data_IF_997910390653
#
_entry.id   IF_997910390653
#
_cell.length_a   1.000
_cell.length_b   1.000
_cell.length_c   1.000
_cell.angle_alpha   90.00
_cell.angle_beta   90.00
_cell.angle_gamma   90.00
#
_symmetry.space_group_name_H-M   'P 1'
#
loop_
_entity.id
_entity.type
_entity.pdbx_description
1 polymer ?
#
# COMPACT_ATOMS: atom_id res chain seq x y z
N UNK A 1 -5.61 -27.27 -56.23
CA UNK A 1 -6.57 -28.09 -57.12
C UNK A 1 -6.57 -29.48 -56.78
N UNK A 2 -7.96 -29.85 -56.21
CA UNK A 2 -8.64 -31.48 -55.71
C UNK A 2 -7.69 -32.39 -56.28
N UNK A 3 -7.57 -33.66 -55.13
CA UNK A 3 -7.96 -35.06 -55.89
C UNK A 3 -7.89 -36.13 -54.60
N UNK A 4 -9.40 -35.97 -53.97
CA UNK A 4 -9.46 -37.47 -53.59
C UNK A 4 -9.54 -38.50 -54.62
N UNK A 5 -9.17 -39.96 -53.81
CA UNK A 5 -10.39 -41.06 -54.34
C UNK A 5 -9.62 -42.25 -53.35
N UNK A 6 -10.69 -42.49 -52.81
CA UNK A 6 -10.97 -43.75 -51.85
C UNK A 6 -10.89 -45.13 -53.04
N UNK A 7 -10.38 -46.44 -52.54
CA UNK A 7 -10.87 -47.43 -52.93
C UNK A 7 -9.99 -48.38 -52.38
N UNK A 8 -10.82 -49.78 -51.45
CA UNK A 8 -12.11 -50.47 -51.05
C UNK A 8 -11.49 -52.03 -51.67
N UNK A 9 -10.90 -52.80 -50.48
CA UNK A 9 -11.87 -54.46 -50.41
C UNK A 9 -11.29 -55.46 -51.73
N UNK A 10 -11.09 -56.35 -50.88
CA UNK A 10 -10.70 -57.93 -51.29
C UNK A 10 -11.04 -59.14 -50.23
N UNK A 11 -11.98 -59.84 -50.15
CA UNK A 11 -12.16 -60.92 -48.86
C UNK A 11 -11.06 -62.17 -49.47
N UNK A 12 -11.21 -63.20 -47.97
CA UNK A 12 -11.06 -64.78 -48.76
C UNK A 12 -9.67 -65.83 -47.48
N UNK A 13 -10.45 -66.35 -46.70
CA UNK A 13 -10.92 -67.25 -46.88
C UNK A 13 -10.95 -67.90 -45.08
N UNK A 14 -12.27 -68.73 -45.30
CA UNK A 14 -12.40 -69.31 -43.99
C UNK A 14 -11.99 -70.36 -43.45
N UNK A 15 -11.29 -71.11 -42.53
CA UNK A 15 -11.72 -72.21 -41.53
C UNK A 15 -12.13 -72.40 -40.03
N UNK A 16 -12.68 -72.24 -39.71
CA UNK A 16 -13.12 -72.83 -38.33
C UNK A 16 -13.63 -74.34 -37.99
N UNK A 17 -13.85 -75.02 -37.18
CA UNK A 17 -13.67 -74.23 -35.30
C UNK A 17 -12.98 -75.41 -34.44
N UNK A 18 -12.91 -74.92 -33.19
CA UNK A 18 -13.06 -75.74 -32.04
C UNK A 18 -12.49 -75.13 -30.74
N UNK A 19 -13.80 -74.92 -30.01
CA UNK A 19 -13.53 -75.07 -28.25
C UNK A 19 -12.37 -74.12 -27.73
N UNK A 20 -12.21 -73.46 -26.91
CA UNK A 20 -13.38 -73.04 -25.35
C UNK A 20 -12.50 -71.95 -24.94
N UNK A 21 -13.60 -71.24 -24.11
CA UNK A 21 -13.26 -69.82 -23.80
C UNK A 21 -12.08 -69.21 -22.83
N UNK A 22 -11.59 -68.19 -22.56
CA UNK A 22 -11.00 -67.63 -21.72
C UNK A 22 -12.00 -66.61 -20.97
N UNK A 23 -11.98 -65.91 -19.78
CA UNK A 23 -12.63 -64.74 -19.18
C UNK A 23 -12.84 -63.53 -19.52
N UNK A 24 -13.87 -62.95 -19.47
CA UNK A 24 -14.04 -61.64 -20.05
C UNK A 24 -13.06 -60.49 -19.33
N UNK A 25 -12.79 -59.29 -20.00
CA UNK A 25 -11.99 -58.57 -19.33
C UNK A 25 -13.30 -57.51 -19.31
N UNK A 26 -13.00 -57.13 -17.95
CA UNK A 26 -13.78 -56.19 -17.40
C UNK A 26 -13.66 -54.49 -17.85
N UNK A 27 -15.14 -54.28 -18.38
CA UNK A 27 -15.14 -52.96 -19.11
C UNK A 27 -15.14 -52.00 -17.51
N UNK A 28 -13.53 -50.84 -17.35
CA UNK A 28 -13.45 -50.25 -16.71
C UNK A 28 -14.83 -48.52 -16.93
N UNK A 29 -15.69 -49.14 -16.44
CA UNK A 29 -16.21 -47.83 -16.85
C UNK A 29 -16.17 -46.40 -16.50
N UNK A 30 -16.11 -45.30 -17.27
CA UNK A 30 -15.65 -44.30 -16.89
C UNK A 30 -15.90 -43.49 -15.98
N UNK A 31 -15.36 -43.26 -14.80
CA UNK A 31 -15.83 -42.58 -13.37
C UNK A 31 -16.40 -41.16 -13.65
N UNK A 32 -17.62 -41.12 -13.46
CA UNK A 32 -18.21 -39.61 -13.69
C UNK A 32 -16.97 -38.73 -13.33
N UNK A 33 -17.19 -37.64 -13.88
CA UNK A 33 -16.23 -37.05 -13.60
C UNK A 33 -17.13 -36.12 -13.18
N UNK A 34 -16.47 -35.81 -11.26
CA UNK A 34 -17.68 -34.44 -10.50
C UNK A 34 -17.10 -33.57 -10.40
N UNK A 35 -18.20 -32.98 -11.41
CA UNK A 35 -18.21 -31.18 -11.83
C UNK A 35 -18.19 -30.44 -10.90
N UNK A 36 -18.51 -30.83 -9.52
CA UNK A 36 -18.14 -30.42 -8.24
C UNK A 36 -16.73 -29.93 -7.57
N UNK A 37 -16.03 -30.41 -8.29
CA UNK A 37 -14.69 -29.84 -8.08
C UNK A 37 -13.80 -29.36 -8.86
N UNK A 38 -14.84 -28.34 -9.95
CA UNK A 38 -14.48 -27.57 -11.35
C UNK A 38 -15.02 -25.80 -10.51
N UNK A 39 -15.82 -25.64 -9.38
CA UNK A 39 -16.45 -24.98 -9.11
C UNK A 39 -16.02 -24.23 -7.73
N UNK A 40 -14.39 -24.61 -7.34
CA UNK A 40 -13.49 -23.96 -5.99
C UNK A 40 -12.53 -23.08 -6.98
N UNK A 41 -12.23 -23.24 -7.86
CA UNK A 41 -11.10 -22.06 -8.92
C UNK A 41 -12.22 -20.86 -9.56
N UNK A 42 -13.25 -20.40 -9.00
CA UNK A 42 -13.68 -19.15 -9.43
C UNK A 42 -13.87 -18.50 -7.72
N UNK A 43 -12.70 -18.18 -7.80
CA UNK A 43 -12.84 -16.65 -6.54
C UNK A 43 -14.06 -15.69 -6.59
N UNK A 44 -14.74 -15.54 -5.60
CA UNK A 44 -15.88 -14.68 -5.82
C UNK A 44 -15.78 -13.50 -6.98
N UNK A 45 -16.74 -13.34 -7.69
CA UNK A 45 -16.11 -12.13 -8.51
C UNK A 45 -16.34 -10.98 -7.87
N UNK A 46 -17.13 -10.63 -6.59
CA UNK A 46 -16.53 -9.48 -5.41
C UNK A 46 -16.40 -9.62 -4.28
N UNK A 47 -15.02 -9.94 -3.56
CA UNK A 47 -14.39 -10.00 -2.71
C UNK A 47 -15.14 -8.61 -1.75
N UNK A 48 -14.99 -8.89 -0.34
CA UNK A 48 -14.95 -7.97 0.69
C UNK A 48 -13.75 -6.93 0.38
N UNK A 49 -13.78 -5.85 -0.13
CA UNK A 49 -12.74 -4.89 -0.32
C UNK A 49 -12.54 -3.89 0.78
N UNK A 50 -11.64 -2.80 0.70
CA UNK A 50 -11.19 -1.90 1.96
C UNK A 50 -10.42 -0.77 0.82
N UNK A 51 -11.44 0.23 0.23
CA UNK A 51 -10.78 0.95 -0.45
C UNK A 51 -10.23 1.80 0.17
N UNK A 52 -8.55 2.48 -0.10
CA UNK A 52 -7.85 2.93 0.88
C UNK A 52 -7.70 4.44 -0.13
N UNK A 53 -7.74 5.29 0.30
CA UNK A 53 -7.05 6.70 -0.06
C UNK A 53 -6.17 7.51 0.23
N UNK A 54 -4.82 7.63 0.14
CA UNK A 54 -3.73 8.53 0.28
C UNK A 54 -3.45 9.69 -0.10
N UNK A 55 -3.59 10.63 0.45
CA UNK A 55 -3.03 12.06 0.02
C UNK A 55 -1.99 12.47 0.63
N UNK A 56 -1.09 12.30 -0.15
CA UNK A 56 0.75 12.66 0.27
C UNK A 56 0.89 14.12 0.22
N UNK A 57 0.19 14.82 0.60
CA UNK A 57 0.71 16.51 0.87
C UNK A 57 2.27 16.91 1.02
N UNK A 58 2.17 18.17 0.24
CA UNK A 58 3.45 18.72 0.88
C UNK A 58 3.59 19.19 1.93
N UNK A 59 3.12 19.57 2.84
CA UNK A 59 2.82 20.16 4.21
C UNK A 59 2.11 18.60 5.12
N UNK A 60 1.33 18.78 5.08
CA UNK A 60 0.45 17.49 5.84
C UNK A 60 -0.01 16.32 4.80
N UNK A 61 -0.55 14.90 5.13
CA UNK A 61 -0.83 14.44 4.36
C UNK A 61 -1.92 13.51 4.85
N UNK A 62 -2.82 13.36 4.38
CA UNK A 62 -4.24 12.07 5.36
C UNK A 62 -4.08 10.94 4.07
N UNK A 63 -5.09 10.21 5.06
CA UNK A 63 -6.03 8.56 4.81
C UNK A 63 -6.88 8.46 4.95
N UNK A 64 -7.73 8.07 3.79
CA UNK A 64 -9.41 8.36 4.12
C UNK A 64 -9.51 6.40 3.71
N UNK A 65 -10.64 5.79 3.99
CA UNK A 65 -11.08 4.62 3.99
C UNK A 65 -12.18 4.30 3.53
N UNK A 66 -12.79 3.56 2.77
CA UNK A 66 -14.21 2.73 3.09
C UNK A 66 -14.17 1.72 2.79
N UNK A 67 -15.36 0.47 3.54
CA UNK A 67 -15.41 -0.73 3.86
C UNK A 67 -16.61 -0.86 1.94
N UNK A 68 -16.10 -1.82 1.21
CA UNK A 68 -17.06 -2.11 -0.26
C UNK A 68 -17.61 -3.77 0.30
N UNK A 69 -18.67 -4.19 0.92
CA UNK A 69 -19.33 -5.36 1.28
C UNK A 69 -19.22 -6.59 -0.12
N UNK A 70 -18.84 -7.43 -0.14
CA UNK A 70 -18.90 -8.90 -0.43
C UNK A 70 -20.19 -8.44 -2.00
N UNK A 71 -19.90 -8.85 -2.89
CA UNK A 71 -21.32 -8.89 -4.15
C UNK A 71 -21.74 -7.31 -4.56
N UNK A 72 -21.21 -6.17 -4.14
CA UNK A 72 -21.61 -4.96 -4.25
C UNK A 72 -20.19 -4.32 -4.97
N UNK A 73 -20.75 -3.78 -6.48
CA UNK A 73 -19.73 -2.91 -7.05
C UNK A 73 -19.21 -1.62 -6.90
N UNK A 74 -18.17 -1.41 -6.96
CA UNK A 74 -17.64 -0.23 -6.38
C UNK A 74 -18.40 0.87 -6.64
N UNK A 75 -18.71 1.88 -7.73
CA UNK A 75 -19.86 2.35 -8.14
C UNK A 75 -21.01 2.59 -6.70
N UNK A 76 -21.18 2.01 -6.09
CA UNK A 76 -22.27 1.83 -5.17
C UNK A 76 -22.22 2.54 -3.72
N UNK A 77 -20.70 3.47 -3.73
CA UNK A 77 -19.91 3.30 -2.19
C UNK A 77 -20.98 4.69 -2.17
N UNK A 78 -21.80 5.02 -0.88
CA UNK A 78 -21.65 6.09 -0.62
C UNK A 78 -20.79 6.94 0.04
N UNK A 79 -20.89 8.11 -0.32
CA UNK A 79 -19.94 8.93 0.26
C UNK A 79 -19.91 9.40 1.67
N UNK A 80 -20.50 9.22 2.44
CA UNK A 80 -21.34 9.88 3.46
C UNK A 80 -20.55 8.35 4.79
N UNK A 81 -20.15 7.14 3.77
CA UNK A 81 -19.35 5.74 4.67
C UNK A 81 -18.02 6.09 4.61
N UNK A 82 -17.60 6.88 3.99
CA UNK A 82 -16.15 7.39 3.77
C UNK A 82 -15.59 7.85 5.25
N UNK A 83 -14.70 7.37 5.63
CA UNK A 83 -13.88 7.43 7.08
C UNK A 83 -12.46 7.97 6.64
N UNK A 84 -12.00 8.85 7.61
CA UNK A 84 -10.30 9.52 7.63
C UNK A 84 -9.67 9.16 8.86
N UNK A 85 -8.90 8.23 8.36
CA UNK A 85 -7.43 7.80 9.40
C UNK A 85 -6.96 8.89 10.46
N UNK A 86 -7.07 8.84 11.55
CA UNK A 86 -7.04 9.73 13.04
C UNK A 86 -6.07 9.17 13.71
N UNK A 87 -6.16 10.09 15.05
CA UNK A 87 -5.33 9.42 16.33
C UNK A 87 -4.10 9.33 15.92
N UNK A 88 -3.56 9.82 15.14
CA UNK A 88 -1.73 10.01 15.02
C UNK A 88 -1.13 10.24 16.36
N UNK A 89 -0.10 9.46 15.99
CA UNK A 89 1.19 9.63 17.40
C UNK A 89 1.42 10.72 17.57
N UNK A 90 1.24 11.09 19.56
CA UNK A 90 1.86 12.79 19.38
C UNK A 90 1.06 13.77 19.29
N UNK A 91 -0.03 13.58 18.69
CA UNK A 91 -1.08 14.74 18.36
C UNK A 91 -1.91 14.79 20.07
N UNK A 92 -1.13 15.83 20.37
CA UNK A 92 -1.69 16.35 21.59
C UNK A 92 -2.56 17.56 22.09
N UNK A 93 -2.62 18.52 20.74
CA UNK A 93 -2.29 20.08 20.22
C UNK A 93 -4.03 20.14 19.76
N UNK A 94 -4.43 19.41 19.30
CA UNK A 94 -5.85 19.64 18.69
C UNK A 94 -7.15 19.09 19.22
N UNK A 95 -8.22 19.96 19.28
CA UNK A 95 -8.97 19.19 20.14
C UNK A 95 -9.98 18.02 19.23
N UNK A 96 -10.58 17.50 19.88
CA UNK A 96 -11.14 16.27 19.66
C UNK A 96 -12.13 16.46 18.30
N UNK A 97 -12.20 17.74 18.47
CA UNK A 97 -13.08 18.35 17.12
C UNK A 97 -12.70 19.17 15.74
N UNK A 98 -11.22 19.14 16.07
CA UNK A 98 -10.70 19.90 14.95
C UNK A 98 -10.19 18.96 13.97
N UNK A 99 -10.56 19.42 12.85
CA UNK A 99 -10.16 18.76 11.26
C UNK A 99 -8.94 18.53 11.21
N UNK A 100 -8.49 18.73 11.82
CA UNK A 100 -6.51 18.74 11.61
C UNK A 100 -6.56 17.18 12.27
N UNK A 101 -7.13 16.93 13.28
CA UNK A 101 -6.75 15.88 14.09
C UNK A 101 -7.02 14.17 12.72
N UNK A 102 -7.26 14.73 11.58
CA UNK A 102 -7.47 13.85 10.59
C UNK A 102 -6.02 13.78 9.62
N UNK A 103 -5.24 14.60 9.59
CA UNK A 103 -4.25 15.12 8.61
C UNK A 103 -2.63 14.55 9.93
N UNK A 104 -1.78 14.63 8.96
CA UNK A 104 -0.44 14.27 10.00
C UNK A 104 0.53 15.44 9.32
N UNK A 105 1.48 15.58 9.77
CA UNK A 105 2.67 16.66 9.08
C UNK A 105 3.19 15.32 8.40
N UNK A 106 3.46 16.32 6.87
CA UNK A 106 4.44 15.97 6.10
C UNK A 106 6.19 15.89 6.14
N UNK A 107 6.62 15.36 7.62
CA UNK A 107 7.87 15.47 7.81
C UNK A 107 8.40 13.76 8.68
N UNK A 108 9.76 14.32 8.84
CA UNK A 108 10.77 13.53 9.68
C UNK A 108 11.82 13.65 9.90
N UNK A 109 12.61 13.64 10.89
CA UNK A 109 13.75 13.76 11.70
C UNK A 109 14.34 12.01 11.78
N UNK A 110 15.88 12.58 10.56
CA UNK A 110 16.29 11.23 11.03
C UNK A 110 17.58 11.39 11.73
N UNK A 111 17.66 10.48 12.80
CA UNK A 111 19.36 9.86 13.34
C UNK A 111 20.32 10.13 12.33
N UNK A 112 21.70 10.09 11.84
CA UNK A 112 22.33 10.50 11.13
C UNK A 112 23.21 9.05 11.95
N UNK A 113 23.23 7.94 12.76
CA UNK A 113 23.60 6.69 12.78
C UNK A 113 23.09 6.02 12.34
N UNK A 114 23.38 5.24 11.08
CA UNK A 114 22.83 4.44 10.40
C UNK A 114 21.78 3.18 10.75
N UNK A 115 22.46 2.77 11.86
CA UNK A 115 21.89 1.68 12.52
C UNK A 115 20.61 1.98 13.32
N UNK A 116 19.79 2.57 13.47
CA UNK A 116 18.45 2.46 13.67
C UNK A 116 17.50 1.67 12.71
N UNK A 117 18.39 1.95 11.05
CA UNK A 117 17.43 1.38 10.12
C UNK A 117 17.03 -0.21 10.45
N UNK A 118 17.85 -0.69 10.95
CA UNK A 118 18.35 -2.37 11.77
C UNK A 118 17.22 -2.20 12.53
N UNK A 119 16.93 -1.63 13.93
CA UNK A 119 16.54 -1.31 14.79
C UNK A 119 14.77 -1.40 14.67
N UNK A 120 14.59 -0.33 13.69
CA UNK A 120 13.26 -0.35 12.96
C UNK A 120 12.92 -0.61 11.65
N UNK A 121 13.03 -2.30 11.32
CA UNK A 121 13.09 -2.89 9.86
C UNK A 121 13.12 -1.98 9.15
N UNK A 122 13.19 -0.90 8.91
CA UNK A 122 12.84 -0.32 7.37
C UNK A 122 13.60 -0.79 6.42
N UNK A 123 14.41 -1.96 6.32
CA UNK A 123 14.81 -2.36 4.79
C UNK A 123 14.96 -3.68 4.66
N UNK A 124 14.11 -4.66 6.20
CA UNK A 124 13.83 -6.09 5.37
C UNK A 124 12.64 -6.97 6.48
N UNK A 125 11.57 -6.54 6.28
CA UNK A 125 10.51 -6.87 7.01
C UNK A 125 10.41 -8.67 6.92
N UNK A 126 11.11 -9.62 6.46
CA UNK A 126 11.25 -10.64 6.55
C UNK A 126 12.05 -11.37 7.32
N UNK A 127 12.85 -10.97 8.07
CA UNK A 127 13.74 -11.50 9.44
C UNK A 127 13.49 -11.91 10.69
N UNK A 128 12.61 -11.93 10.75
CA UNK A 128 12.29 -12.36 12.41
C UNK A 128 10.52 -12.83 12.81
N UNK A 129 10.60 -13.85 11.79
CA UNK A 129 9.68 -15.36 12.09
C UNK A 129 10.49 -16.70 12.96
N UNK A 130 11.92 -16.36 13.15
CA UNK A 130 12.43 -17.12 13.96
C UNK A 130 13.79 -16.33 14.65
N UNK A 131 13.03 -16.04 15.79
CA UNK A 131 14.33 -16.17 16.89
C UNK A 131 12.86 -15.61 18.23
N UNK A 132 12.26 -16.76 19.29
CA UNK A 132 12.33 -15.99 20.62
C UNK A 132 13.54 -15.98 21.35
N UNK A 133 13.92 -14.79 21.42
CA UNK A 133 14.98 -14.78 22.85
C UNK A 133 15.00 -13.39 23.58
N UNK A 134 14.85 -13.21 24.99
CA UNK A 134 14.48 -12.71 25.91
C UNK A 134 14.34 -11.51 26.07
N UNK A 135 13.50 -10.41 25.88
CA UNK A 135 14.01 -8.91 26.73
C UNK A 135 14.25 -8.80 28.21
N UNK A 136 16.21 -8.90 27.97
CA UNK A 136 16.64 -8.28 29.38
C UNK A 136 16.04 -7.11 29.57
N UNK A 137 15.58 -6.96 30.64
CA UNK A 137 15.21 -5.45 31.76
C UNK A 137 16.24 -4.95 31.92
N UNK A 138 16.52 -3.78 31.78
CA UNK A 138 17.71 -3.22 32.15
C UNK A 138 18.44 -2.82 34.08
N UNK A 139 19.04 -3.28 34.10
CA UNK A 139 19.57 -2.98 35.69
C UNK A 139 19.85 -1.84 35.89
N UNK A 140 19.51 -1.43 36.77
CA UNK A 140 19.48 -0.10 37.31
C UNK A 140 20.55 -0.14 38.41
N UNK A 141 21.99 0.57 38.21
CA UNK A 141 22.79 0.93 38.76
C UNK A 141 22.42 2.00 40.17
N UNK A 142 23.22 1.54 40.83
CA UNK A 142 22.94 2.57 42.62
C UNK A 142 23.72 3.81 42.45
N UNK A 143 23.99 4.39 41.38
CA UNK A 143 24.75 5.46 41.52
C UNK A 143 23.60 6.48 40.76
N UNK A 144 23.22 7.77 41.68
CA UNK A 144 22.21 8.77 40.78
C UNK A 144 22.56 9.74 39.20
N UNK A 145 23.46 9.37 38.20
CA UNK A 145 23.33 9.88 37.12
C UNK A 145 22.42 9.52 36.35
N UNK A 146 21.56 10.84 35.88
CA UNK A 146 20.59 10.60 35.54
C UNK A 146 20.83 10.47 33.90
N UNK A 147 20.61 9.40 33.20
CA UNK A 147 20.87 9.26 32.32
C UNK A 147 19.59 9.28 31.09
N UNK A 148 18.93 10.35 31.32
CA UNK A 148 17.47 11.16 30.44
C UNK A 148 17.97 11.58 29.26
N UNK A 149 19.81 11.37 28.89
CA UNK A 149 19.72 12.54 27.76
C UNK A 149 20.36 11.60 26.54
N UNK A 150 20.36 10.36 26.67
CA UNK A 150 20.15 9.43 25.36
C UNK A 150 19.58 9.01 24.74
N UNK A 151 18.15 8.78 24.97
CA UNK A 151 17.58 8.50 24.47
C UNK A 151 16.63 8.97 23.03
N UNK A 152 16.60 10.19 22.98
CA UNK A 152 16.35 10.97 21.75
C UNK A 152 17.11 10.99 20.44
N UNK A 153 18.40 10.79 20.19
CA UNK A 153 19.12 10.38 19.43
C UNK A 153 18.87 9.48 18.30
N UNK A 154 18.45 8.53 18.68
CA UNK A 154 18.47 7.63 18.00
C UNK A 154 17.41 6.79 17.39
N UNK A 155 16.03 7.45 17.47
CA UNK A 155 15.08 7.02 16.67
C UNK A 155 14.46 7.84 15.32
N UNK A 156 14.14 7.18 14.60
CA UNK A 156 13.05 7.86 13.21
C UNK A 156 12.12 8.50 13.35
N UNK A 157 11.93 9.82 13.46
CA UNK A 157 10.55 10.41 13.56
C UNK A 157 9.96 11.23 12.57
N UNK A 158 8.36 10.78 12.75
CA UNK A 158 7.57 11.22 11.56
C UNK A 158 6.71 11.92 12.13
N UNK A 159 5.85 12.84 11.22
CA UNK A 159 4.39 13.68 11.59
C UNK A 159 4.72 14.30 12.65
N UNK A 160 3.81 14.02 13.98
CA UNK A 160 3.70 14.98 15.33
C UNK A 160 4.72 15.12 16.03
N UNK A 161 5.40 13.66 16.02
CA UNK A 161 6.67 13.64 17.00
C UNK A 161 7.67 14.14 16.60
N UNK A 162 8.27 14.75 15.19
CA UNK A 162 8.31 15.93 14.74
C UNK A 162 8.43 17.39 15.26
N UNK A 163 7.07 18.09 15.26
CA UNK A 163 6.59 18.76 15.78
C UNK A 163 6.77 19.06 17.86
N UNK A 164 6.95 17.70 18.40
CA UNK A 164 6.89 17.65 20.02
C UNK A 164 8.67 17.87 20.60
N UNK A 165 9.27 16.87 19.33
CA UNK A 165 10.94 17.11 19.43
C UNK A 165 11.48 18.36 18.98
N UNK A 166 10.29 19.32 18.18
CA UNK A 166 10.88 20.46 17.55
C UNK A 166 10.94 21.54 18.44
N UNK A 167 10.17 21.69 19.03
CA UNK A 167 9.39 22.54 20.28
C UNK A 167 10.55 22.22 21.39
N UNK A 168 11.31 21.75 21.32
CA UNK A 168 12.97 21.74 22.32
C UNK A 168 13.62 22.08 21.98
N UNK A 169 14.32 23.45 22.51
CA UNK A 169 15.66 24.05 22.20
C UNK A 169 17.10 23.31 21.88
N UNK A 170 16.75 22.12 22.78
CA UNK A 170 18.34 20.88 22.55
C UNK A 170 18.17 20.83 21.27
N UNK A 171 16.82 20.13 20.42
CA UNK A 171 16.78 19.60 19.42
C UNK A 171 17.46 20.56 18.12
N UNK A 172 17.46 22.02 18.01
CA UNK A 172 18.10 22.73 16.74
C UNK A 172 19.30 23.00 17.41
N UNK A 173 19.66 22.71 18.44
CA UNK A 173 21.33 21.94 18.85
C UNK A 173 21.85 20.93 18.48
N UNK A 174 20.84 19.74 17.67
CA UNK A 174 21.58 18.48 18.05
C UNK A 174 21.72 18.12 16.73
N UNK A 175 23.20 17.87 16.58
CA UNK A 175 24.01 17.94 15.01
C UNK A 175 23.58 16.20 14.77
N UNK A 176 22.97 15.29 16.07
CA UNK A 176 23.19 13.76 15.47
C UNK A 176 21.89 13.48 14.51
N UNK A 177 20.83 14.48 14.60
CA UNK A 177 20.16 14.07 13.77
C UNK A 177 19.66 15.25 12.70
N UNK A 178 19.04 14.68 11.59
CA UNK A 178 18.54 16.01 10.72
C UNK A 178 17.18 15.73 10.47
N UNK A 179 16.75 17.04 10.31
CA UNK A 179 15.12 17.12 9.99
C UNK A 179 15.08 17.14 8.64
N UNK A 180 13.53 17.14 8.01
CA UNK A 180 13.33 17.21 6.72
C UNK A 180 11.68 17.53 6.85
N UNK A 181 11.34 17.88 5.71
CA UNK A 181 10.42 18.32 5.39
C UNK A 181 10.04 19.04 3.94
N UNK A 182 8.68 18.57 3.56
CA UNK A 182 8.75 18.84 1.95
C UNK A 182 9.44 18.40 1.14
N UNK A 183 9.66 17.27 1.77
CA UNK A 183 10.57 16.36 0.59
C UNK A 183 9.67 16.10 -0.72
N UNK A 184 8.08 15.74 -0.60
CA UNK A 184 7.34 15.85 -1.83
C UNK A 184 7.94 16.59 -2.98
N UNK A 185 8.69 17.87 -2.87
CA UNK A 185 8.97 18.68 -4.27
C UNK A 185 10.37 17.95 -4.62
N UNK A 186 11.11 16.84 -4.21
CA UNK A 186 11.76 16.18 -4.58
C UNK A 186 11.18 15.44 -6.05
N UNK A 187 9.63 15.52 -6.42
CA UNK A 187 9.22 14.74 -7.59
C UNK A 187 9.04 16.14 -8.37
N UNK A 188 9.13 17.42 -7.98
CA UNK A 188 8.40 18.69 -8.82
C UNK A 188 9.77 19.10 -9.63
N UNK A 189 9.59 19.87 -10.59
CA UNK A 189 10.90 20.19 -11.58
C UNK A 189 10.57 21.87 -12.12
N UNK A 190 9.05 22.15 -11.67
CA UNK A 190 8.71 23.68 -11.50
C UNK A 190 10.09 24.87 -10.93
N UNK A 191 10.36 25.66 -12.07
CA UNK A 191 11.15 26.96 -11.62
C UNK A 191 10.96 27.36 -10.06
N UNK A 192 9.71 27.51 -9.74
CA UNK A 192 9.54 28.14 -8.69
C UNK A 192 9.88 27.55 -7.17
N UNK A 193 9.59 26.25 -7.47
CA UNK A 193 10.54 25.41 -6.33
C UNK A 193 11.70 25.22 -6.00
N UNK A 194 12.41 25.90 -7.04
CA UNK A 194 13.74 25.42 -6.97
C UNK A 194 14.71 25.63 -5.84
N UNK A 195 14.76 26.85 -5.18
CA UNK A 195 15.42 27.28 -4.43
C UNK A 195 14.88 26.13 -2.89
N UNK A 196 13.93 25.90 -2.63
CA UNK A 196 13.30 24.35 -1.92
C UNK A 196 13.83 23.85 -1.94
N UNK A 197 14.08 23.32 -3.30
CA UNK A 197 14.08 21.68 -3.72
C UNK A 197 16.11 21.73 -3.25
N UNK A 198 16.52 22.63 -3.82
CA UNK A 198 18.14 22.67 -3.55
C UNK A 198 18.43 23.03 -1.82
N UNK A 199 17.49 23.44 -1.02
CA UNK A 199 17.72 22.64 0.41
C UNK A 199 17.65 21.50 1.12
N UNK A 200 16.25 21.02 0.29
CA UNK A 200 15.89 19.25 0.42
C UNK A 200 17.26 18.73 0.51
N UNK A 201 17.64 18.85 -1.24
CA UNK A 201 18.88 18.05 -1.84
C UNK A 201 20.06 17.95 -1.01
N UNK A 202 20.05 19.30 -0.20
CA UNK A 202 21.32 19.55 0.66
C UNK A 202 21.44 18.55 1.70
N UNK A 203 20.05 18.09 2.99
CA UNK A 203 19.53 17.71 3.48
C UNK A 203 19.50 15.88 2.75
N UNK A 204 19.62 15.52 1.85
CA UNK A 204 19.53 14.56 1.18
C UNK A 204 21.07 13.66 0.86
N UNK A 205 21.50 15.24 0.42
CA UNK A 205 22.92 14.40 0.45
C UNK A 205 24.01 14.27 1.80
N UNK A 206 23.39 14.74 2.85
CA UNK A 206 24.26 14.55 4.11
C UNK A 206 23.82 13.17 4.60
N UNK A 207 22.26 12.80 4.68
CA UNK A 207 21.74 11.33 4.75
C UNK A 207 22.68 10.77 3.68
N UNK A 208 22.75 10.88 2.69
CA UNK A 208 23.20 9.57 1.85
C UNK A 208 24.91 9.86 2.03
N UNK A 209 25.83 11.07 2.01
CA UNK A 209 27.13 10.41 2.91
C UNK A 209 27.64 9.51 4.07
N UNK A 210 26.28 10.30 4.72
CA UNK A 210 26.20 9.43 5.77
C UNK A 210 25.77 7.54 5.81
N UNK A 211 25.35 7.05 4.46
CA UNK A 211 24.49 6.15 4.40
C UNK A 211 23.49 5.82 5.21
N UNK A 212 22.79 6.65 5.64
CA UNK A 212 21.35 6.64 6.20
C UNK A 212 20.45 6.64 5.01
N UNK A 213 20.29 6.76 3.98
CA UNK A 213 19.28 5.94 3.14
C UNK A 213 20.46 5.94 1.42
N UNK A 214 19.48 5.69 0.55
CA UNK A 214 20.13 5.37 -0.80
C UNK A 214 20.14 6.59 -1.82
N UNK A 215 18.84 7.32 -1.42
CA UNK A 215 18.27 8.00 -2.32
C UNK A 215 17.36 9.21 -1.81
N UNK A 216 16.89 10.02 -2.98
CA UNK A 216 15.21 10.93 -2.82
C UNK A 216 14.35 10.46 -1.92
N UNK A 217 13.92 9.18 -3.04
CA UNK A 217 12.71 8.23 -2.78
C UNK A 217 12.46 7.47 -1.70
N UNK A 218 13.91 7.58 -1.12
CA UNK A 218 13.98 6.39 -0.11
C UNK A 218 13.23 6.98 1.39
N UNK A 219 13.52 8.38 1.53
CA UNK A 219 12.55 9.91 2.39
C UNK A 219 10.77 9.48 2.43
N UNK A 220 10.73 9.35 1.11
CA UNK A 220 9.28 9.00 0.66
C UNK A 220 8.67 8.24 1.07
N UNK A 221 9.34 6.81 0.56
CA UNK A 221 9.29 5.63 1.29
C UNK A 221 8.84 5.30 2.60
N UNK A 222 10.25 6.28 3.41
CA UNK A 222 9.81 6.09 5.05
C UNK A 222 8.82 6.53 5.70
N UNK A 223 8.45 7.13 5.03
CA UNK A 223 7.61 8.46 5.46
C UNK A 223 6.10 7.13 4.85
N UNK A 224 5.95 7.40 3.69
CA UNK A 224 4.57 6.17 3.84
C UNK A 224 4.59 4.93 4.56
N UNK A 225 5.59 4.51 4.65
CA UNK A 225 5.64 3.10 5.83
C UNK A 225 4.85 3.37 7.08
N UNK A 226 5.48 4.22 8.08
CA UNK A 226 5.17 4.42 9.08
C UNK A 226 3.50 5.16 8.93
N UNK A 227 3.34 5.77 7.62
CA UNK A 227 2.17 6.13 7.62
C UNK A 227 0.86 5.18 7.74
N UNK A 228 1.33 3.63 6.50
CA UNK A 228 0.79 3.16 6.27
C UNK A 228 0.71 1.73 8.01
N UNK A 229 1.67 1.80 8.61
CA UNK A 229 2.02 0.93 9.63
C UNK A 229 0.34 1.45 10.44
N UNK A 230 0.94 2.99 11.17
CA UNK A 230 -0.73 3.50 11.79
C UNK A 230 -1.40 3.27 11.10
N UNK A 231 -2.28 2.98 9.78
CA UNK A 231 -3.18 2.63 9.36
C UNK A 231 -3.43 1.42 9.48
N UNK A 232 -2.70 0.93 9.40
CA UNK A 232 -2.87 -0.59 9.54
C UNK A 232 -3.61 -0.53 10.99
N UNK A 233 -2.44 -0.41 11.58
CA UNK A 233 -3.25 -0.43 13.15
C UNK A 233 -4.50 0.55 13.71
N UNK A 234 -4.76 1.10 13.31
CA UNK A 234 -6.10 1.31 13.11
C UNK A 234 -7.20 1.41 12.72
N UNK A 235 -7.50 0.52 11.23
CA UNK A 235 -8.03 0.05 10.33
C UNK A 235 -8.27 -1.32 11.45
N UNK A 236 -7.22 -2.54 12.39
CA UNK A 236 -7.58 -3.38 12.83
C UNK A 236 -8.51 -2.78 14.33
N UNK A 237 -7.90 -2.07 14.35
CA UNK A 237 -8.77 -1.69 16.13
C UNK A 237 -10.33 -0.57 15.84
N UNK A 238 -10.78 -0.60 14.16
CA UNK A 238 -12.20 -0.47 13.88
C UNK A 238 -12.58 -2.00 13.37
N UNK A 239 -11.94 -3.19 13.76
CA UNK A 239 -12.33 -4.34 12.96
C UNK A 239 -12.12 -4.86 11.91
N UNK A 240 -11.33 -4.15 10.26
CA UNK A 240 -10.56 -4.25 9.08
C UNK A 240 -9.52 -5.57 9.48
N UNK A 241 -9.74 -6.76 9.32
CA UNK A 241 -8.24 -7.80 9.68
C UNK A 241 -7.93 -7.93 7.64
N UNK A 242 -7.13 -8.86 7.79
CA UNK A 242 -6.61 -9.34 6.14
C UNK A 242 -7.48 -10.19 5.89
N UNK A 243 -8.75 -10.47 5.85
CA UNK A 243 -9.79 -10.80 5.21
C UNK A 243 -9.96 -10.02 3.94
N UNK A 244 -9.74 -8.64 4.33
CA UNK A 244 -10.42 -7.66 3.23
C UNK A 244 -9.18 -7.31 2.13
N UNK A 245 -9.58 -7.61 0.98
CA UNK A 245 -8.73 -6.85 -0.31
C UNK A 245 -8.67 -5.52 0.02
N UNK A 246 -7.14 -5.17 0.17
CA UNK A 246 -6.92 -4.28 -0.16
C UNK A 246 -6.76 -3.08 -1.41
N UNK A 247 -7.15 -1.93 -1.91
CA UNK A 247 -7.36 -1.30 -2.95
C UNK A 247 -6.39 -0.16 -2.56
N UNK A 248 -5.07 0.18 -3.05
CA UNK A 248 -5.25 1.64 -2.81
C UNK A 248 -4.70 2.76 -4.08
N UNK A 249 -5.66 3.67 -3.36
CA UNK A 249 -5.50 5.22 -4.31
C UNK A 249 -4.53 6.12 -3.95
N UNK A 250 -3.61 6.37 -4.73
CA UNK A 250 -2.52 8.10 -4.23
C UNK A 250 -3.11 8.56 -5.38
N UNK A 251 -3.47 9.75 -4.34
CA UNK A 251 -4.11 11.57 -4.96
C UNK A 251 -2.35 12.16 -5.37
N UNK A 252 -2.78 12.52 -6.72
CA UNK A 252 -1.18 13.15 -6.86
C UNK A 252 -1.78 14.44 -7.52
N UNK A 253 -0.77 15.41 -7.56
CA UNK A 253 -0.96 16.93 -8.39
C UNK A 253 -1.09 17.01 -9.60
N UNK A 254 -1.76 17.24 -10.30
CA UNK A 254 -1.95 17.15 -11.59
C UNK A 254 -0.92 17.76 -12.86
N UNK A 255 -0.16 18.43 -12.25
CA UNK A 255 1.38 18.71 -12.98
C UNK A 255 2.28 18.23 -12.49
N UNK A 256 2.34 16.92 -12.35
CA UNK A 256 3.29 15.87 -12.01
C UNK A 256 3.01 15.22 -13.71
N UNK A 257 4.63 15.05 -13.79
CA UNK A 257 4.85 14.49 -15.15
C UNK A 257 5.03 12.51 -14.91
N UNK A 258 4.83 11.84 -15.69
CA UNK A 258 5.02 10.75 -15.84
C UNK A 258 5.69 9.97 -14.68
N UNK A 259 7.06 10.36 -14.89
CA UNK A 259 8.21 10.13 -14.14
C UNK A 259 7.99 10.46 -12.51
N UNK A 260 7.70 11.03 -12.38
CA UNK A 260 7.08 11.99 -10.55
C UNK A 260 5.89 10.61 -10.24
N UNK A 261 4.90 10.45 -11.44
CA UNK A 261 4.07 9.24 -10.93
C UNK A 261 4.44 7.87 -10.50
N UNK A 262 5.61 7.83 -11.84
CA UNK A 262 5.94 6.13 -11.34
C UNK A 262 6.85 6.08 -10.16
N UNK A 263 7.69 7.05 -9.63
CA UNK A 263 8.77 7.41 -8.77
C UNK A 263 7.95 7.28 -7.64
N UNK A 264 6.31 7.88 -6.91
CA UNK A 264 5.45 7.63 -6.18
C UNK A 264 4.87 7.04 -5.59
N UNK A 265 4.59 5.48 -6.99
CA UNK A 265 4.05 4.53 -7.14
C UNK A 265 5.21 3.39 -6.48
N UNK A 266 6.22 3.43 -7.30
CA UNK A 266 7.53 2.99 -6.50
C UNK A 266 7.79 3.20 -5.16
N UNK A 267 7.22 4.12 -4.46
CA UNK A 267 7.45 4.76 -3.44
C UNK A 267 6.76 3.82 -2.51
N UNK A 268 5.45 4.05 -2.91
CA UNK A 268 4.28 3.67 -2.24
C UNK A 268 4.04 1.71 -2.08
N UNK A 269 4.71 0.97 -3.40
CA UNK A 269 4.82 -0.17 -3.63
C UNK A 269 5.62 -0.76 -2.30
N UNK A 270 6.75 -0.07 -2.12
CA UNK A 270 7.68 -0.53 -1.07
C UNK A 270 7.26 0.04 0.49
N UNK A 271 6.47 1.13 0.62
CA UNK A 271 5.95 1.34 1.91
C UNK A 271 4.86 0.15 1.93
N UNK A 272 4.10 -0.38 1.05
CA UNK A 272 3.14 -1.01 1.42
C UNK A 272 3.04 -2.63 1.26
N UNK A 273 4.75 -3.00 0.92
CA UNK A 273 5.49 -3.85 1.57
C UNK A 273 6.13 -3.98 2.95
N UNK A 274 6.57 -3.13 3.27
CA UNK A 274 7.49 -2.49 4.47
C UNK A 274 5.91 -3.07 5.51
N UNK A 275 5.30 -2.24 5.76
CA UNK A 275 3.87 -2.09 6.42
C UNK A 275 3.08 -3.45 6.76
N UNK A 276 3.06 -4.51 5.58
CA UNK A 276 2.90 -6.07 5.46
C UNK A 276 0.82 -5.19 5.26
N UNK A 277 1.03 -4.50 4.05
CA UNK A 277 -0.14 -3.89 3.68
C UNK A 277 -0.49 -5.11 2.42
N UNK A 278 0.28 -5.35 1.91
CA UNK A 278 0.05 -6.34 0.48
C UNK A 278 -0.51 -7.78 1.31
N UNK A 279 -0.99 -8.99 0.12
CA UNK A 279 -1.76 -9.92 0.52
C UNK A 279 -0.06 -10.86 0.39
N UNK A 280 0.22 -11.94 1.17
CA UNK A 280 1.65 -12.65 0.66
C UNK A 280 1.71 -13.78 -0.56
N UNK A 281 0.79 -13.33 -1.63
CA UNK A 281 0.53 -14.07 -2.74
C UNK A 281 1.24 -13.16 -3.96
N UNK A 282 2.34 -12.17 -3.84
CA UNK A 282 2.76 -11.42 -4.45
C UNK A 282 4.39 -11.82 -5.20
N UNK A 283 4.10 -13.06 -5.09
CA UNK A 283 5.49 -13.66 -6.13
C UNK A 283 5.72 -12.97 -7.32
N UNK A 284 4.51 -12.43 -7.69
CA UNK A 284 4.35 -11.21 -9.22
C UNK A 284 4.52 -10.00 -8.81
N UNK A 285 5.15 -9.03 -9.33
CA UNK A 285 6.16 -7.94 -8.98
C UNK A 285 4.71 -7.16 -9.24
N UNK A 286 3.58 -7.17 -9.60
CA UNK A 286 2.48 -6.37 -9.71
C UNK A 286 1.64 -6.16 -8.78
N UNK A 287 1.79 -4.82 -8.58
CA UNK A 287 1.39 -4.05 -7.61
C UNK A 287 -0.49 -3.40 -8.56
N UNK A 288 -1.47 -4.84 -8.51
CA UNK A 288 -2.11 -5.08 -9.22
C UNK A 288 -3.84 -3.69 -8.86
N UNK A 289 -3.98 -3.76 -7.21
CA UNK A 289 -4.36 -2.89 -6.49
C UNK A 289 -4.02 -1.30 -6.08
N UNK A 290 -3.19 -0.91 -6.92
CA UNK A 290 -2.42 0.41 -6.83
C UNK A 290 -3.36 1.34 -8.32
N UNK A 291 -4.20 2.65 -7.63
CA UNK A 291 -4.59 3.23 -8.34
C UNK A 291 -4.05 4.71 -8.04
N UNK A 292 -3.56 5.66 -9.33
CA UNK A 292 -3.31 6.81 -9.30
C UNK A 292 -4.35 8.10 -9.75
N UNK A 293 -5.22 9.13 -9.17
CA UNK A 293 -5.84 9.77 -9.11
C UNK A 293 -5.40 10.97 -8.96
N UNK A 294 -6.18 12.33 -9.50
CA UNK A 294 -5.50 13.61 -10.07
C UNK A 294 -6.11 14.16 -8.38
N UNK A 295 -5.19 15.04 -7.52
CA UNK A 295 -6.08 15.75 -6.24
C UNK A 295 -7.08 16.72 -6.98
N UNK A 296 -7.17 17.57 -7.74
CA UNK A 296 -8.23 18.27 -8.12
C UNK A 296 -9.58 17.53 -8.58
N UNK A 297 -8.91 16.24 -9.58
CA UNK A 297 -10.30 14.86 -9.99
C UNK A 297 -11.14 14.57 -8.37
N UNK A 298 -10.05 14.28 -7.41
CA UNK A 298 -10.88 13.89 -6.26
C UNK A 298 -11.43 14.20 -5.26
N UNK A 299 -10.77 15.69 -5.55
CA UNK A 299 -11.70 17.35 -5.03
C UNK A 299 -12.96 17.12 -5.50
N UNK A 300 -12.94 17.23 -6.56
CA UNK A 300 -14.60 17.57 -7.65
C UNK A 300 -15.36 16.45 -7.37
N UNK A 301 -14.86 15.11 -7.06
CA UNK A 301 -15.62 14.09 -6.82
C UNK A 301 -16.51 13.88 -5.72
N UNK A 302 -15.13 14.52 -4.61
CA UNK A 302 -15.46 14.50 -3.32
C UNK A 302 -16.76 15.77 -3.42
N UNK A 303 -16.51 16.47 -4.11
CA UNK A 303 -17.57 18.14 -3.73
C UNK A 303 -19.01 17.10 -4.51
N UNK A 304 -19.12 16.70 -5.95
CA UNK A 304 -20.01 16.51 -5.64
C UNK A 304 -21.09 15.42 -5.64
N UNK A 305 -20.15 14.81 -4.68
CA UNK A 305 -20.90 13.53 -3.78
C UNK A 305 -22.36 14.07 -2.88
N UNK A 306 -21.35 15.06 -2.29
CA UNK A 306 -21.81 15.36 -0.85
C UNK A 306 -22.43 16.48 -1.03
N UNK A 307 -22.54 17.71 -2.01
CA UNK A 307 -23.67 18.22 -2.16
C UNK A 307 -24.90 18.42 -2.88
N UNK A 308 -25.55 17.62 -2.18
CA UNK A 308 -27.05 18.00 -2.42
C UNK A 308 -27.46 18.39 -3.43
N UNK A 309 -26.97 19.72 -3.86
CA UNK A 309 -28.11 20.81 -4.97
C UNK A 309 -27.49 20.61 -6.05
N UNK A 310 -26.57 19.87 -6.19
CA UNK A 310 -25.74 19.61 -7.31
C UNK A 310 -26.14 18.00 -8.25
N UNK A 311 -26.69 17.42 -7.39
CA UNK A 311 -27.11 15.65 -7.62
C UNK A 311 -28.47 16.29 -8.29
N UNK A 312 -29.20 17.15 -7.99
CA UNK A 312 -30.58 17.49 -9.12
C UNK A 312 -30.69 18.06 -10.19
N UNK A 313 -28.93 18.62 -10.76
CA UNK A 313 -29.03 19.10 -12.15
C UNK A 313 -28.40 18.32 -13.08
N UNK A 314 -28.04 16.97 -12.35
CA UNK A 314 -27.66 15.66 -13.17
C UNK A 314 -28.96 15.36 -13.95
N UNK A 315 -29.27 15.89 -15.30
CA UNK A 315 -29.97 15.11 -16.53
C UNK A 315 -30.03 13.56 -16.52
N UNK A 316 -30.39 12.29 -16.81
CA UNK A 316 -29.89 11.49 -17.05
C UNK A 316 -29.18 11.67 -18.60
N UNK A 317 -27.53 11.53 -18.38
CA UNK A 317 -26.99 11.31 -19.42
C UNK A 317 -27.34 9.74 -20.43
N UNK A 318 -28.56 9.69 -20.97
CA UNK A 318 -28.64 8.27 -21.54
C UNK A 318 -27.77 8.88 -23.28
N UNK A 319 -26.74 7.64 -23.09
CA UNK A 319 -25.63 7.77 -24.45
C UNK A 319 -24.60 8.56 -24.19
N UNK A 320 -23.83 7.54 -23.52
CA UNK A 320 -22.22 7.88 -24.32
C UNK A 320 -21.94 6.28 -23.94
N UNK A 321 -22.13 5.88 -25.05
CA UNK A 321 -21.84 4.79 -25.51
C UNK A 321 -20.23 4.64 -26.64
N UNK A 322 -19.16 3.88 -25.66
CA UNK A 322 -17.80 4.42 -26.79
C UNK A 322 -16.62 5.26 -26.04
N UNK A 323 -16.23 4.62 -25.31
CA UNK A 323 -14.46 4.49 -25.59
C UNK A 323 -13.80 3.35 -24.15
N UNK A 324 -13.36 3.03 -24.31
CA UNK A 324 -12.22 1.96 -24.10
C UNK A 324 -12.58 0.77 -23.16
#
# INVERSE_FOLDING_TARGET
>A
MSFSRSSTVTLGRETAPSHQPQPEEDHVRPEPINLDLLDDERGDPFPKRLIIAVDFGTTYSAVSYVDVPQGCPSDSVDSRSIRSIGNYPENYNYHYNDPMGMEVPTEVIYPLDRHFRDHFNLDNPEEHLENGEDVEMPVTDEEGDISMLSDVSEEFRWGYRVHEVWNRPSTHSNTTNQPLSRFKLLLDNSEMTETVRRDVRQTINTLKRRNVIQGPLHVIADFLTYLLEHTRSQLRRHGFDDSYEKEMILCVPAIWTQKACRDMQACLAVAMKRSNFTRADLQNKSVDNLFIVSEPEAAAAHMLSTSAEIKVQTVPLTSFTMLF
#
